data_IF_990526063493
#
_entry.id   IF_990526063493
#
_cell.length_a   1.000
_cell.length_b   1.000
_cell.length_c   1.000
_cell.angle_alpha   90.00
_cell.angle_beta   90.00
_cell.angle_gamma   90.00
#
_symmetry.space_group_name_H-M   'P 1'
#
loop_
_entity.id
_entity.type
_entity.pdbx_description
1 polymer ?
#
# COMPACT_ATOMS: atom_id res chain seq x y z
N UNK A 1 44.08 -33.80 5.40
CA UNK A 1 43.35 -32.49 4.35
C UNK A 1 41.65 -32.85 3.98
N UNK A 2 41.50 -34.43 4.39
CA UNK A 2 40.18 -34.62 4.01
C UNK A 2 38.85 -34.75 4.88
N UNK A 3 39.05 -33.79 5.80
CA UNK A 3 37.63 -33.71 6.41
C UNK A 3 37.22 -32.03 6.16
N UNK A 4 37.96 -31.23 5.18
CA UNK A 4 37.17 -29.98 5.56
C UNK A 4 36.17 -29.48 4.28
N UNK A 5 35.93 -30.44 3.66
CA UNK A 5 35.44 -30.49 2.20
C UNK A 5 33.48 -30.94 2.43
N UNK A 6 33.47 -32.17 3.44
CA UNK A 6 32.13 -31.87 3.20
C UNK A 6 31.36 -31.02 4.94
N UNK A 7 32.01 -30.18 5.67
CA UNK A 7 31.77 -29.31 6.38
C UNK A 7 31.42 -27.85 5.99
N UNK A 8 31.90 -27.38 4.17
CA UNK A 8 32.06 -26.29 3.64
C UNK A 8 29.95 -26.87 2.62
N UNK A 9 30.45 -28.33 2.81
CA UNK A 9 29.32 -28.40 2.00
C UNK A 9 27.93 -28.21 2.87
N UNK A 10 27.89 -28.97 4.17
CA UNK A 10 26.71 -29.00 5.12
C UNK A 10 26.72 -26.71 5.06
N UNK A 11 27.34 -26.39 5.02
CA UNK A 11 27.26 -24.74 5.79
C UNK A 11 26.70 -24.33 3.79
N UNK A 12 26.32 -24.45 2.99
CA UNK A 12 25.69 -24.18 1.50
C UNK A 12 24.22 -24.58 2.31
N UNK A 13 23.48 -25.16 2.52
CA UNK A 13 22.20 -25.60 2.99
C UNK A 13 21.83 -25.02 3.56
N UNK A 14 22.51 -24.19 4.50
CA UNK A 14 21.50 -22.87 5.26
C UNK A 14 22.09 -21.76 5.49
N UNK A 15 22.06 -21.18 3.57
CA UNK A 15 21.08 -20.16 3.19
C UNK A 15 19.63 -20.28 2.77
N UNK A 16 19.14 -20.35 4.36
CA UNK A 16 17.80 -19.65 4.61
C UNK A 16 16.99 -18.75 3.55
N UNK A 17 16.16 -19.30 2.71
CA UNK A 17 15.53 -19.01 1.62
C UNK A 17 14.76 -17.59 2.46
N UNK A 18 14.90 -16.45 2.91
CA UNK A 18 14.29 -15.50 3.35
C UNK A 18 12.63 -15.34 3.21
N UNK A 19 11.56 -15.29 3.44
CA UNK A 19 10.72 -14.64 2.77
C UNK A 19 10.25 -13.65 3.13
N UNK A 20 10.03 -12.47 2.08
CA UNK A 20 9.61 -11.44 1.95
C UNK A 20 8.12 -11.14 1.96
N UNK A 21 7.82 -10.28 2.63
CA UNK A 21 6.32 -9.99 2.91
C UNK A 21 5.89 -8.08 2.26
N UNK A 22 5.85 -7.57 1.80
CA UNK A 22 5.51 -6.38 1.19
C UNK A 22 3.91 -5.98 1.00
N UNK A 23 3.71 -4.75 1.50
CA UNK A 23 2.40 -4.13 2.02
C UNK A 23 2.27 -2.67 1.35
N UNK A 24 0.96 -2.85 0.10
CA UNK A 24 0.76 -1.57 -0.51
C UNK A 24 -0.43 -1.49 -0.68
N UNK A 25 -0.70 0.14 0.14
CA UNK A 25 -1.99 0.63 -0.35
C UNK A 25 -1.61 2.09 -1.63
N UNK A 26 -2.69 1.59 -2.32
CA UNK A 26 -2.71 2.48 -3.46
C UNK A 26 -4.11 3.40 -3.71
N UNK A 27 -4.02 4.54 -3.76
CA UNK A 27 -5.42 5.38 -4.89
C UNK A 27 -5.13 5.41 -6.28
N UNK A 28 -6.61 4.64 -7.06
CA UNK A 28 -6.75 5.18 -8.52
C UNK A 28 -7.88 5.86 -8.79
N UNK A 29 -7.14 7.09 -9.45
CA UNK A 29 -8.34 7.83 -9.89
C UNK A 29 -9.22 7.16 -11.12
N UNK A 30 -10.41 6.89 -10.80
CA UNK A 30 -11.25 6.38 -12.48
C UNK A 30 -11.95 7.50 -12.68
N UNK A 31 -12.26 8.38 -12.18
CA UNK A 31 -13.27 9.72 -12.54
C UNK A 31 -12.50 10.55 -13.36
N UNK A 32 -13.60 11.28 -14.09
CA UNK A 32 -13.15 12.41 -15.43
C UNK A 32 -12.57 13.73 -14.49
N UNK A 33 -11.74 13.62 -12.94
CA UNK A 33 -11.56 15.27 -12.63
C UNK A 33 -9.94 14.72 -12.09
N UNK A 34 -8.78 15.86 -12.46
CA UNK A 34 -7.69 16.06 -11.57
C UNK A 34 -7.89 16.15 -10.57
N UNK A 35 -7.21 15.33 -9.28
CA UNK A 35 -7.06 15.22 -8.46
C UNK A 35 -5.65 15.58 -7.71
N UNK A 36 -5.92 15.88 -6.49
CA UNK A 36 -5.30 16.22 -5.72
C UNK A 36 -4.86 15.38 -4.21
N UNK A 37 -3.97 14.54 -3.99
CA UNK A 37 -4.21 13.82 -2.59
C UNK A 37 -3.43 14.07 -1.69
N UNK A 38 -3.81 13.99 -0.37
CA UNK A 38 -2.57 14.50 0.39
C UNK A 38 -2.90 13.09 1.34
N UNK A 39 -1.31 13.10 1.86
CA UNK A 39 -1.53 12.03 2.81
C UNK A 39 -0.37 12.31 4.21
N UNK A 40 -1.35 12.44 4.80
CA UNK A 40 -0.13 12.63 6.29
C UNK A 40 -0.06 11.24 7.42
N UNK A 41 0.78 10.67 7.34
CA UNK A 41 1.06 9.60 8.59
C UNK A 41 1.40 10.27 9.42
N UNK A 42 0.93 9.66 10.80
CA UNK A 42 1.23 10.13 12.29
C UNK A 42 2.34 9.92 12.47
N UNK A 43 3.22 8.84 12.23
CA UNK A 43 4.35 8.55 12.64
C UNK A 43 5.79 9.34 12.07
N UNK A 44 5.54 9.73 10.82
CA UNK A 44 6.52 10.63 9.84
C UNK A 44 5.38 11.59 9.41
N UNK A 45 5.45 13.05 10.48
CA UNK A 45 4.53 14.49 9.98
C UNK A 45 5.29 15.08 8.39
N UNK A 46 4.99 14.24 7.45
CA UNK A 46 5.10 15.24 6.25
C UNK A 46 4.02 14.60 5.10
N UNK A 47 3.74 16.06 5.15
CA UNK A 47 2.60 15.90 4.30
C UNK A 47 3.28 15.23 2.80
N UNK A 48 2.54 14.37 1.88
CA UNK A 48 2.95 14.27 0.72
C UNK A 48 1.68 14.32 -0.17
N UNK A 49 1.77 15.02 -1.09
CA UNK A 49 0.70 15.79 -1.80
C UNK A 49 1.13 15.00 -3.54
N UNK A 50 0.04 14.43 -3.79
CA UNK A 50 0.03 13.32 -5.17
C UNK A 50 -0.76 14.37 -6.25
N UNK A 51 -0.20 14.33 -7.56
CA UNK A 51 -1.85 15.02 -8.30
C UNK A 51 -1.80 13.64 -9.25
N UNK A 52 -2.96 12.93 -9.55
CA UNK A 52 -3.93 12.58 -10.19
C UNK A 52 -4.47 13.05 -11.20
N UNK A 53 -4.02 12.51 -12.18
CA UNK A 53 -5.17 12.57 -13.82
C UNK A 53 -5.87 11.03 -13.68
N UNK A 54 -6.84 11.79 -14.75
CA UNK A 54 -7.66 10.63 -14.98
C UNK A 54 -7.53 9.12 -15.14
N UNK A 55 -7.58 7.99 -14.88
CA UNK A 55 -7.19 6.38 -14.90
C UNK A 55 -5.47 6.80 -14.49
N UNK A 56 -4.83 7.69 -13.82
CA UNK A 56 -3.86 7.62 -12.81
C UNK A 56 -3.88 6.75 -11.77
N UNK A 57 -2.82 6.25 -10.86
CA UNK A 57 -2.91 5.29 -9.55
C UNK A 57 -1.45 5.92 -9.05
N UNK A 58 -1.60 5.63 -7.41
CA UNK A 58 -0.24 6.88 -6.73
C UNK A 58 -0.38 5.60 -5.61
N UNK A 59 1.25 5.09 -5.03
CA UNK A 59 0.81 4.44 -3.76
C UNK A 59 1.20 5.26 -2.63
N UNK A 60 0.41 5.56 -1.34
CA UNK A 60 0.46 5.86 -0.76
C UNK A 60 0.99 5.34 0.69
N UNK A 61 1.21 4.12 0.49
CA UNK A 61 1.57 3.16 1.53
C UNK A 61 2.82 1.99 1.55
N UNK A 62 3.81 1.78 1.74
CA UNK A 62 4.58 0.83 1.11
C UNK A 62 5.48 0.76 2.00
N UNK A 63 5.26 -0.84 2.41
CA UNK A 63 6.14 -1.53 3.32
C UNK A 63 6.52 -2.47 2.99
N UNK A 64 7.84 -3.09 3.47
CA UNK A 64 8.88 -4.11 2.97
C UNK A 64 8.91 -4.86 4.79
N UNK A 65 8.34 -5.89 4.88
CA UNK A 65 9.37 -6.94 6.07
C UNK A 65 9.74 -8.16 5.45
N UNK A 66 10.95 -8.32 6.16
CA UNK A 66 11.71 -9.64 5.74
C UNK A 66 11.76 -10.94 7.19
N UNK A 67 11.60 -11.98 6.78
CA UNK A 67 10.96 -12.86 7.79
C UNK A 67 9.37 -12.61 8.48
N UNK A 68 9.30 -14.28 8.60
CA UNK A 68 8.05 -14.02 9.48
C UNK A 68 7.84 -13.58 11.01
N UNK A 69 7.35 -12.44 11.39
CA UNK A 69 7.59 -12.24 12.65
C UNK A 69 6.57 -12.48 13.44
N UNK A 70 6.70 -13.50 14.57
CA UNK A 70 5.51 -13.76 15.48
C UNK A 70 4.89 -12.55 15.73
N UNK A 71 3.60 -12.94 15.78
CA UNK A 71 3.08 -11.48 16.49
C UNK A 71 2.03 -10.63 15.61
N UNK A 72 3.00 -10.45 14.57
CA UNK A 72 2.46 -9.23 13.81
C UNK A 72 0.85 -10.03 12.34
N UNK A 73 0.10 -9.21 12.28
CA UNK A 73 -1.06 -9.61 11.19
C UNK A 73 -0.55 -9.81 9.77
N UNK A 74 -0.43 -11.49 8.86
CA UNK A 74 0.23 -11.50 8.00
C UNK A 74 0.05 -10.22 6.65
N UNK A 75 -1.78 -9.98 7.19
CA UNK A 75 -2.11 -8.96 6.16
C UNK A 75 -2.76 -7.90 6.84
N UNK A 76 -2.10 -6.81 7.16
CA UNK A 76 -2.74 -5.45 7.47
C UNK A 76 -4.01 -5.18 7.12
N UNK A 77 -4.96 -4.31 7.85
CA UNK A 77 -6.16 -4.13 7.13
C UNK A 77 -5.82 -3.09 6.08
N UNK A 78 -6.58 -3.17 5.05
CA UNK A 78 -6.63 -1.90 3.99
C UNK A 78 -7.06 -0.82 4.22
N UNK A 79 -7.90 -0.70 5.10
CA UNK A 79 -8.68 0.68 5.41
C UNK A 79 -7.20 1.61 5.76
N UNK A 80 -7.27 3.08 5.84
CA UNK A 80 -6.14 3.99 6.33
C UNK A 80 -6.59 3.89 7.46
N UNK A 81 -5.06 3.99 8.98
CA UNK A 81 -5.51 3.72 10.29
C UNK A 81 -5.96 4.95 11.03
N UNK A 82 -6.88 5.19 11.93
CA UNK A 82 -7.20 6.49 12.47
C UNK A 82 -6.45 6.96 12.98
N UNK A 83 -5.19 7.06 12.76
CA UNK A 83 -4.10 8.37 13.12
C UNK A 83 -3.51 8.81 11.99
N UNK A 84 -3.93 8.08 10.79
CA UNK A 84 -3.25 8.67 9.60
C UNK A 84 -4.67 9.39 8.86
N UNK A 85 -3.87 10.34 8.10
CA UNK A 85 -5.41 11.78 7.37
C UNK A 85 -4.84 11.54 6.06
N UNK A 86 -5.99 10.73 5.02
CA UNK A 86 -6.00 11.21 3.53
C UNK A 86 -7.13 12.28 3.19
N UNK A 87 -6.73 13.17 2.45
CA UNK A 87 -7.67 14.24 1.67
C UNK A 87 -7.91 14.30 0.69
N UNK A 88 -8.76 14.57 -0.42
CA UNK A 88 -8.79 14.86 -1.82
C UNK A 88 -9.57 16.15 -1.84
N UNK A 89 -8.93 16.99 -2.69
CA UNK A 89 -9.10 18.16 -4.22
C UNK A 89 -9.20 17.71 -5.23
N UNK A 90 -10.52 18.20 -5.58
CA UNK A 90 -10.93 18.16 -6.76
C UNK A 90 -10.47 19.62 -7.46
N UNK A 91 -9.72 19.23 -8.65
CA UNK A 91 -8.63 20.50 -9.16
C UNK A 91 -9.71 20.64 -10.56
N UNK A 92 -10.75 21.55 -9.66
CA UNK A 92 -11.77 22.32 -11.17
C UNK A 92 -12.00 23.52 -10.33
N UNK A 93 -12.14 24.50 -12.02
CA UNK A 93 -12.88 25.88 -11.35
C UNK A 93 -14.53 25.45 -10.72
N UNK A 94 -15.49 25.11 -10.73
CA UNK A 94 -16.28 24.75 -9.81
C UNK A 94 -16.14 23.91 -8.99
N UNK A 95 -16.48 24.56 -7.01
CA UNK A 95 -16.49 23.54 -6.01
C UNK A 95 -16.80 22.25 -5.86
N UNK A 96 -16.24 21.43 -6.39
CA UNK A 96 -16.69 19.69 -6.11
C UNK A 96 -15.62 19.54 -5.03
N UNK A 97 -16.83 18.16 -4.07
CA UNK A 97 -16.38 17.89 -3.39
C UNK A 97 -16.03 16.30 -2.99
N UNK A 98 -14.91 16.13 -2.16
CA UNK A 98 -15.06 14.26 -2.26
C UNK A 98 -15.86 13.60 -1.02
N UNK A 99 -16.39 12.42 -1.29
CA UNK A 99 -17.68 12.03 0.01
C UNK A 99 -16.73 11.00 0.39
N UNK A 100 -15.83 10.03 -0.38
CA UNK A 100 -15.54 8.99 -0.30
C UNK A 100 -14.93 8.87 0.98
N UNK A 101 -14.95 7.41 1.69
CA UNK A 101 -14.19 7.20 2.95
C UNK A 101 -13.02 6.36 3.00
N UNK A 102 -11.82 6.36 3.13
CA UNK A 102 -10.83 6.08 3.18
C UNK A 102 -10.42 4.58 4.48
N UNK A 103 -11.63 4.75 5.57
CA UNK A 103 -11.33 3.90 6.69
C UNK A 103 -12.41 3.33 6.37
N UNK A 104 -13.13 3.30 5.40
CA UNK A 104 -14.06 1.80 5.18
C UNK A 104 -13.73 1.35 4.18
N UNK A 105 -13.39 -0.30 5.13
CA UNK A 105 -12.54 -1.26 4.42
C UNK A 105 -13.04 -1.90 3.06
N UNK A 106 -14.47 -1.91 3.08
CA UNK A 106 -15.16 -2.49 1.81
C UNK A 106 -15.00 -1.46 0.86
N UNK A 107 -14.70 -0.68 0.70
CA UNK A 107 -14.30 0.47 -0.45
C UNK A 107 -12.86 -0.39 -0.66
N UNK A 108 -12.17 -1.07 -0.18
CA UNK A 108 -10.99 -1.45 -0.90
C UNK A 108 -10.87 -2.79 -1.42
N UNK A 109 -10.72 -2.40 -2.37
CA UNK A 109 -9.89 -4.16 -3.84
C UNK A 109 -8.75 -4.51 -2.93
N UNK A 110 -8.58 -5.65 -2.59
CA UNK A 110 -7.60 -6.47 -1.67
C UNK A 110 -6.89 -7.65 -2.81
N UNK A 111 -6.36 -7.64 -2.74
CA UNK A 111 -5.10 -8.61 -3.42
C UNK A 111 -4.22 -9.29 -2.57
N UNK A 112 -4.02 -10.60 -2.77
CA UNK A 112 -2.77 -10.93 -2.06
C UNK A 112 -1.81 -12.05 -3.23
N UNK A 113 -0.20 -11.72 -3.76
CA UNK A 113 -0.11 -12.40 -4.79
C UNK A 113 1.56 -13.01 -3.90
N UNK A 114 1.89 -13.75 -4.82
CA UNK A 114 3.21 -14.84 -4.61
C UNK A 114 3.32 -15.92 -3.27
N UNK A 115 4.09 -16.90 -3.20
CA UNK A 115 4.33 -17.62 -2.45
C UNK A 115 5.52 -17.19 -1.75
N UNK A 116 6.65 -16.62 -2.21
CA UNK A 116 7.66 -16.63 -1.19
C UNK A 116 8.19 -15.28 -0.63
N UNK A 117 7.45 -14.17 -2.02
CA UNK A 117 7.85 -12.58 -1.88
C UNK A 117 5.75 -12.32 -1.99
N UNK A 118 5.05 -12.51 -0.63
CA UNK A 118 4.14 -12.37 -0.57
C UNK A 118 3.62 -10.92 -0.51
N UNK A 119 3.50 -10.06 -1.75
CA UNK A 119 2.59 -8.84 -2.09
C UNK A 119 1.00 -8.69 -1.88
N UNK A 120 0.40 -7.98 -0.59
CA UNK A 120 -0.58 -7.46 -0.46
C UNK A 120 -0.86 -6.38 -0.85
N UNK A 121 -1.78 -5.88 -1.83
CA UNK A 121 -1.80 -5.34 -2.47
C UNK A 121 -3.18 -4.29 -2.17
N UNK A 122 -3.56 -3.08 -1.42
CA UNK A 122 -5.10 -2.67 -1.10
C UNK A 122 -5.19 -1.44 -2.30
N UNK A 123 -6.05 -1.66 -2.84
CA UNK A 123 -6.65 -0.25 -4.13
C UNK A 123 -7.78 0.25 -3.80
N UNK A 124 -7.83 1.65 -3.64
CA UNK A 124 -8.75 2.11 -3.43
C UNK A 124 -9.08 3.00 -4.68
N UNK A 125 -10.03 3.02 -5.15
CA UNK A 125 -10.94 3.68 -6.24
C UNK A 125 -11.84 4.92 -6.30
N UNK A 126 -11.21 6.01 -6.83
CA UNK A 126 -11.79 7.14 -6.99
C UNK A 126 -12.66 7.26 -8.37
N UNK A 127 -14.11 7.22 -8.03
CA UNK A 127 -14.87 7.67 -9.41
C UNK A 127 -15.88 8.74 -9.33
N UNK A 128 -16.56 8.74 -10.55
CA UNK A 128 -17.16 10.10 -10.29
C UNK A 128 -18.43 9.95 -9.14
N UNK A 129 -18.84 8.85 -8.85
CA UNK A 129 -20.26 8.95 -7.91
C UNK A 129 -19.54 9.86 -6.72
N UNK A 130 -18.26 9.05 -6.29
CA UNK A 130 -17.52 10.02 -5.17
C UNK A 130 -17.27 11.35 -4.86
N UNK A 131 -17.59 12.07 -6.22
CA UNK A 131 -17.00 13.55 -6.02
C UNK A 131 -19.21 13.71 -6.25
N UNK A 132 -18.59 15.33 -5.73
CA UNK A 132 -20.12 16.04 -5.71
C UNK A 132 -19.66 17.37 -5.70
N UNK A 133 -21.02 18.19 -6.37
CA UNK A 133 -20.61 20.00 -6.68
C UNK A 133 -21.98 20.02 -5.24
#
# INVERSE_FOLDING_TARGET
>A
MKTLFPVIIFCLFFISCETTHSSRKLIRNNSDFDLSITYNNYCCPSDSIFHLAPNEEVYIVLSEKLGNHPGELPNPPCSISIFDTVSVSVNSIIPYSFIGDFRDEYRWDESINGKRHTVHSCTFTITNEDIIE
#
